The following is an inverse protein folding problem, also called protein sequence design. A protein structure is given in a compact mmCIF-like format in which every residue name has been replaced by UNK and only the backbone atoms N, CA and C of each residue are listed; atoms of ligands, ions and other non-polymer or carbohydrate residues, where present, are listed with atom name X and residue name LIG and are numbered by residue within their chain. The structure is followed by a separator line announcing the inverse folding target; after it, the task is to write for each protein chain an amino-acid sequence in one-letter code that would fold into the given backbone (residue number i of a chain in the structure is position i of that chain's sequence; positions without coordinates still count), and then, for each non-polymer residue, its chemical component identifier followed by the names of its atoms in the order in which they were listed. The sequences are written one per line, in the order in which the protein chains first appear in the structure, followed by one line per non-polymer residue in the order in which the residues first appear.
data_IF_192710768426
#
_entry.id   IF_192710768426
#
_cell.length_a   1.000
_cell.length_b   1.000
_cell.length_c   1.000
_cell.angle_alpha   90.00
_cell.angle_beta   90.00
_cell.angle_gamma   90.00
#
_symmetry.space_group_name_H-M   'P 1'
#
loop_
_entity.id
_entity.type
_entity.pdbx_description
1 polymer ?
#
# COMPACT_ATOMS: atom_id res chain seq x y z
N UNK A 1 -13.62 28.27 32.59
CA UNK A 1 -12.34 27.47 32.73
C UNK A 1 -11.57 28.58 31.62
N UNK A 2 -10.68 28.79 31.42
CA UNK A 2 -9.87 29.47 30.69
C UNK A 2 -9.94 28.52 28.94
N UNK A 3 -10.20 28.70 28.11
CA UNK A 3 -9.59 27.70 27.09
C UNK A 3 -8.13 26.70 27.12
N UNK A 4 -8.39 25.84 26.94
CA UNK A 4 -7.15 24.74 26.60
C UNK A 4 -6.19 25.40 26.30
N UNK A 5 -4.92 25.46 26.20
CA UNK A 5 -3.97 26.24 25.28
C UNK A 5 -3.89 25.30 23.85
N UNK A 6 -3.55 25.92 23.07
CA UNK A 6 -3.25 25.44 21.78
C UNK A 6 -2.34 24.50 21.67
N UNK A 7 -2.96 23.46 21.11
CA UNK A 7 -1.75 21.92 21.12
C UNK A 7 -0.93 22.68 20.25
N UNK A 8 0.47 22.12 20.48
CA UNK A 8 1.28 22.76 19.92
C UNK A 8 1.83 21.76 18.58
N UNK A 9 0.91 20.55 18.52
CA UNK A 9 0.78 19.86 17.18
C UNK A 9 0.42 21.11 16.32
N UNK A 10 1.44 21.18 15.03
CA UNK A 10 1.01 21.59 13.27
C UNK A 10 1.27 21.17 12.70
N UNK A 11 1.00 21.15 11.15
CA UNK A 11 0.56 20.96 9.99
C UNK A 11 0.18 19.46 10.25
N UNK A 12 0.83 19.11 9.04
CA UNK A 12 0.37 17.01 8.20
C UNK A 12 1.08 16.29 8.03
N UNK A 13 0.57 15.48 7.99
CA UNK A 13 1.20 14.27 7.34
C UNK A 13 0.85 13.78 6.47
N UNK A 14 0.98 13.59 5.15
CA UNK A 14 0.47 12.46 3.98
C UNK A 14 1.10 11.50 3.29
N UNK A 15 0.12 10.24 3.21
CA UNK A 15 0.61 9.04 2.66
C UNK A 15 -0.21 8.60 1.86
N UNK A 16 0.34 8.47 0.74
CA UNK A 16 -0.16 7.95 -0.82
C UNK A 16 0.61 6.77 -0.88
N UNK A 17 -0.72 5.65 -0.73
CA UNK A 17 -0.13 4.02 -1.40
C UNK A 17 -0.91 4.25 -2.86
N UNK A 18 0.50 3.33 -3.43
CA UNK A 18 -0.08 3.31 -5.09
C UNK A 18 0.04 1.72 -5.08
N UNK A 19 -1.26 1.15 -5.24
CA UNK A 19 -0.70 -0.24 -6.19
C UNK A 19 0.03 -0.42 -7.52
N UNK A 20 0.83 -1.70 -7.95
CA UNK A 20 0.28 -1.96 -8.79
C UNK A 20 -0.29 -1.93 -10.11
N UNK A 21 -0.40 -1.39 -11.05
CA UNK A 21 -1.84 -1.58 -12.09
C UNK A 21 -1.11 -2.33 -12.82
N UNK A 22 -2.13 -3.46 -13.09
CA UNK A 22 -2.03 -4.21 -13.84
C UNK A 22 -2.24 -4.29 -15.86
N UNK A 23 -2.87 -3.17 -16.02
CA UNK A 23 -2.88 -2.54 -17.40
C UNK A 23 -3.20 -1.08 -17.29
N UNK A 24 -3.09 0.10 -18.51
CA UNK A 24 -2.93 0.94 -18.58
C UNK A 24 -4.55 1.78 -17.72
N UNK A 25 -5.81 0.81 -18.14
CA UNK A 25 -7.10 1.79 -17.86
C UNK A 25 -6.85 1.27 -16.19
N UNK A 26 -5.80 0.11 -15.52
CA UNK A 26 -5.96 0.68 -13.79
C UNK A 26 -5.22 1.59 -13.32
N UNK A 27 -4.20 1.63 -14.22
CA UNK A 27 -3.36 3.16 -13.99
C UNK A 27 -4.23 3.93 -13.60
N UNK A 28 -5.19 4.78 -14.96
CA UNK A 28 -6.30 5.88 -14.85
C UNK A 28 -7.01 5.67 -13.99
N UNK A 29 -7.30 4.62 -13.51
CA UNK A 29 -7.88 4.48 -12.09
C UNK A 29 -7.56 4.43 -10.86
N UNK A 30 -6.28 4.26 -10.83
CA UNK A 30 -5.36 4.31 -9.57
C UNK A 30 -5.11 5.96 -9.46
N UNK A 31 -4.37 6.50 -10.33
CA UNK A 31 -4.40 8.12 -10.26
C UNK A 31 -5.55 8.96 -10.37
N UNK A 32 -6.97 8.56 -10.79
CA UNK A 32 -8.13 9.27 -10.22
C UNK A 32 -8.28 8.72 -9.19
N UNK A 33 -8.31 7.74 -8.69
CA UNK A 33 -8.41 7.25 -7.08
C UNK A 33 -7.50 8.53 -5.91
N UNK A 34 -6.31 8.58 -6.54
CA UNK A 34 -5.43 9.64 -5.57
C UNK A 34 -6.05 11.09 -5.65
N UNK A 35 -6.69 11.39 -7.08
CA UNK A 35 -7.21 12.86 -6.91
C UNK A 35 -8.07 13.09 -6.26
N UNK A 36 -9.20 12.17 -6.10
CA UNK A 36 -10.02 12.25 -5.22
C UNK A 36 -9.89 12.04 -3.80
N UNK A 37 -8.74 11.26 -3.49
CA UNK A 37 -8.14 11.22 -1.85
C UNK A 37 -8.27 12.86 -1.39
N UNK A 38 -7.41 13.43 -2.31
CA UNK A 38 -7.32 15.04 -2.14
C UNK A 38 -8.44 15.90 -2.15
N UNK A 39 -9.85 15.59 -2.39
CA UNK A 39 -10.63 16.31 -2.55
C UNK A 39 -11.39 17.03 -1.17
N UNK A 40 -11.38 15.75 -0.18
CA UNK A 40 -11.78 16.08 1.30
C UNK A 40 -10.75 16.31 2.10
N UNK A 41 -9.37 17.20 1.64
CA UNK A 41 -8.32 18.03 2.39
C UNK A 41 -9.05 19.59 2.71
N UNK A 42 -9.51 19.76 3.54
CA UNK A 42 -10.24 20.64 4.51
C UNK A 42 -8.55 21.60 5.08
N UNK A 43 -8.49 22.74 4.32
CA UNK A 43 -7.57 23.25 4.82
C UNK A 43 -8.27 24.21 5.86
N UNK A 44 -9.29 24.71 6.47
CA UNK A 44 -10.07 25.15 7.13
C UNK A 44 -9.88 24.67 9.14
N UNK A 45 -9.98 23.26 8.53
CA UNK A 45 -9.57 22.52 9.78
C UNK A 45 -7.80 22.19 9.82
N UNK A 46 -7.22 21.49 8.81
CA UNK A 46 -5.73 21.40 9.61
C UNK A 46 -4.78 22.22 9.21
N UNK A 47 -4.95 23.50 8.44
CA UNK A 47 -4.32 24.94 8.52
C UNK A 47 -3.23 24.73 7.59
N UNK A 48 -3.59 23.32 6.88
CA UNK A 48 -2.55 23.42 5.96
C UNK A 48 -2.87 23.65 4.55
N UNK A 49 -2.00 24.62 3.79
CA UNK A 49 -2.35 25.08 2.41
C UNK A 49 -1.71 24.18 1.32
N UNK A 50 -2.47 22.88 1.30
CA UNK A 50 -2.35 22.24 0.12
C UNK A 50 -1.90 22.41 -1.12
N UNK A 51 -2.77 23.27 -1.70
CA UNK A 51 -2.36 24.30 -2.79
C UNK A 51 -0.65 24.13 -3.59
N UNK A 52 -0.49 24.84 -1.64
CA UNK A 52 1.31 25.62 -2.27
C UNK A 52 2.30 24.24 -2.08
N UNK A 53 1.80 23.44 -1.30
CA UNK A 53 2.49 22.22 -0.63
C UNK A 53 2.94 21.06 -1.67
N UNK A 54 1.39 21.05 -2.34
CA UNK A 54 1.53 20.29 -3.82
C UNK A 54 2.51 21.11 -4.55
N UNK A 55 2.18 22.35 -4.53
CA UNK A 55 3.09 23.08 -5.56
C UNK A 55 4.61 22.75 -5.77
N UNK A 56 5.08 22.59 -3.96
CA UNK A 56 6.56 22.93 -4.24
C UNK A 56 7.13 21.50 -4.47
N UNK A 57 6.27 20.54 -3.92
CA UNK A 57 6.90 18.92 -4.72
C UNK A 57 6.64 19.20 -5.94
N UNK A 58 5.97 19.48 -6.27
CA UNK A 58 6.11 19.35 -8.20
C UNK A 58 7.06 20.03 -9.04
N UNK A 59 7.47 21.33 -7.90
CA UNK A 59 8.64 22.20 -8.72
C UNK A 59 9.95 21.26 -8.26
N UNK A 60 10.17 20.23 -7.34
CA UNK A 60 11.30 19.62 -7.27
C UNK A 60 11.09 18.43 -7.46
N UNK A 61 10.05 17.80 -7.85
CA UNK A 61 9.89 16.31 -8.42
C UNK A 61 10.66 15.62 -8.42
N UNK A 62 10.59 15.11 -6.85
CA UNK A 62 11.53 13.96 -6.54
C UNK A 62 11.34 12.82 -6.81
N UNK A 63 12.05 12.04 -8.05
CA UNK A 63 12.63 10.82 -8.51
C UNK A 63 12.00 9.58 -6.79
N UNK A 64 12.29 9.88 -5.77
CA UNK A 64 12.19 8.82 -4.70
C UNK A 64 13.55 8.05 -4.53
N UNK A 65 13.42 6.79 -3.54
CA UNK A 65 14.27 5.91 -3.84
C UNK A 65 13.59 4.37 -4.42
N UNK A 66 14.26 3.98 -4.92
CA UNK A 66 13.70 2.68 -5.72
C UNK A 66 14.41 1.51 -5.14
N UNK A 67 13.85 0.55 -4.06
CA UNK A 67 14.06 -0.46 -4.11
C UNK A 67 14.07 -2.03 -4.63
N UNK A 68 14.28 -2.83 -3.96
CA UNK A 68 14.03 -4.65 -4.74
C UNK A 68 12.48 -4.55 -5.71
N UNK A 69 12.19 -5.26 -6.64
CA UNK A 69 11.18 -5.73 -7.28
C UNK A 69 10.04 -4.24 -7.45
N UNK A 70 11.07 -3.05 -7.78
CA UNK A 70 10.18 -1.98 -8.22
C UNK A 70 9.43 -0.97 -7.24
N UNK A 71 9.86 -1.55 -5.94
CA UNK A 71 8.78 -0.91 -4.71
C UNK A 71 10.01 0.86 -4.67
N UNK A 72 8.90 1.69 -4.85
CA UNK A 72 9.27 3.46 -4.86
C UNK A 72 8.97 3.68 -3.50
N UNK A 73 9.49 4.92 -2.95
CA UNK A 73 9.24 5.43 -1.98
C UNK A 73 9.51 6.84 -1.94
N UNK A 74 8.62 7.90 -2.20
CA UNK A 74 9.23 9.27 -2.69
C UNK A 74 8.80 10.04 -1.50
N UNK A 75 9.67 10.44 -0.32
CA UNK A 75 9.40 11.35 0.64
C UNK A 75 10.11 13.02 0.41
N UNK A 76 9.05 13.81 0.89
CA UNK A 76 9.05 15.46 1.01
C UNK A 76 8.45 15.59 2.28
N UNK A 77 9.65 16.76 2.46
CA UNK A 77 9.13 17.11 3.90
C UNK A 77 9.46 18.38 4.62
N UNK A 78 8.35 19.43 4.54
CA UNK A 78 8.36 21.16 5.04
C UNK A 78 7.76 21.19 5.91
N UNK A 79 8.28 22.88 6.50
CA UNK A 79 7.68 22.77 7.98
C UNK A 79 6.04 22.63 7.96
N UNK A 80 4.97 22.37 7.54
CA UNK A 80 3.74 21.99 7.46
C UNK A 80 3.43 21.42 7.10
N UNK A 81 4.25 20.20 6.16
CA UNK A 81 4.08 18.62 5.43
C UNK A 81 4.61 17.92 5.43
N UNK A 82 4.56 16.55 6.03
CA UNK A 82 5.06 15.93 5.63
C UNK A 82 4.68 14.58 4.83
N UNK A 83 5.07 14.59 3.59
CA UNK A 83 4.69 13.34 2.64
C UNK A 83 5.14 12.44 2.26
N UNK A 84 4.57 11.15 2.25
CA UNK A 84 4.88 10.27 1.82
C UNK A 84 4.76 9.21 0.61
N UNK A 85 5.00 9.06 -0.53
CA UNK A 85 4.06 8.06 -1.46
C UNK A 85 5.53 6.68 -1.79
N UNK A 86 4.28 6.05 -1.58
CA UNK A 86 4.97 4.54 -1.41
C UNK A 86 4.18 4.45 -2.26
N UNK A 87 4.88 3.86 -3.64
CA UNK A 87 4.37 3.07 -5.08
C UNK A 87 5.07 1.64 -5.14
N UNK A 88 3.73 0.53 -5.22
CA UNK A 88 4.11 -1.11 -5.20
C UNK A 88 5.18 -1.26 -3.66
N UNK A 89 4.10 -1.09 -2.52
CA UNK A 89 4.97 -1.11 -1.63
C UNK A 89 5.12 -2.59 -0.85
N UNK A 90 6.17 -3.33 -0.51
CA UNK A 90 6.09 -4.01 0.28
C UNK A 90 5.26 -3.96 1.68
N UNK A 91 4.96 -4.94 2.54
CA UNK A 91 4.10 -4.62 3.56
C UNK A 91 4.72 -4.24 4.96
N UNK A 92 6.08 -4.59 5.02
CA UNK A 92 6.89 -4.10 6.03
C UNK A 92 7.05 -2.58 5.67
N UNK A 93 7.45 -2.34 4.22
CA UNK A 93 7.32 -0.88 3.97
C UNK A 93 6.14 0.12 4.69
N UNK A 94 4.92 -0.58 4.14
CA UNK A 94 3.62 0.04 4.60
C UNK A 94 4.12 0.42 6.30
N UNK A 95 3.68 -0.84 7.09
CA UNK A 95 3.53 -0.84 8.26
C UNK A 95 4.62 0.24 8.84
N UNK A 96 5.40 0.00 8.26
CA UNK A 96 6.77 1.22 8.86
C UNK A 96 6.25 2.71 8.70
N UNK A 97 5.67 2.82 7.47
CA UNK A 97 5.03 4.21 7.27
C UNK A 97 3.63 4.78 7.64
N UNK A 98 3.01 3.67 8.22
CA UNK A 98 1.63 3.52 8.86
C UNK A 98 2.32 4.17 10.14
N UNK A 99 2.93 3.58 11.13
CA UNK A 99 3.72 4.04 12.03
C UNK A 99 4.60 4.92 12.21
N UNK A 100 5.10 5.64 11.29
CA UNK A 100 5.86 6.79 11.66
C UNK A 100 4.55 7.95 11.43
N UNK A 101 3.68 8.06 10.31
CA UNK A 101 2.77 8.59 10.16
C UNK A 101 1.53 8.87 11.56
N UNK A 102 1.69 7.83 12.29
CA UNK A 102 0.79 7.45 12.99
C UNK A 102 1.75 7.84 14.62
N UNK A 103 3.04 8.06 14.64
CA UNK A 103 3.45 8.39 15.83
C UNK A 103 4.26 10.10 15.80
N UNK A 104 3.86 10.64 14.72
CA UNK A 104 4.07 11.76 13.98
C UNK A 104 3.75 13.17 15.04
N UNK A 105 4.45 14.36 15.11
CA UNK A 105 3.80 15.14 15.96
C UNK A 105 2.81 16.30 14.79
N UNK A 106 2.29 15.63 14.36
CA UNK A 106 1.05 16.66 13.39
C UNK A 106 -0.33 16.43 13.89
N UNK A 107 -0.92 16.86 13.47
CA UNK A 107 -2.54 17.70 14.00
C UNK A 107 -2.95 17.00 13.04
N UNK A 108 -3.23 16.86 11.46
CA UNK A 108 -4.02 16.26 10.70
C UNK A 108 -2.67 14.82 9.88
N UNK A 109 -3.41 14.14 9.74
CA UNK A 109 -2.69 12.78 8.62
C UNK A 109 -3.69 12.49 8.06
N UNK A 110 -3.01 11.84 7.07
CA UNK A 110 -4.27 11.97 6.09
C UNK A 110 -3.96 10.44 4.82
N UNK A 111 -4.49 9.45 4.59
CA UNK A 111 -3.73 8.51 4.50
C UNK A 111 -4.58 8.12 2.66
N UNK A 112 -4.19 8.25 1.58
CA UNK A 112 -4.81 7.50 0.57
C UNK A 112 -4.06 6.23 0.09
N UNK A 113 -5.25 5.14 -0.43
CA UNK A 113 -4.90 3.90 -1.16
C UNK A 113 -5.26 3.96 -2.15
N UNK A 114 -4.63 3.49 -3.10
CA UNK A 114 -4.90 3.74 -4.58
C UNK A 114 -4.64 2.80 -5.39
N UNK A 115 -4.99 1.70 -4.62
CA UNK A 115 -4.72 0.37 -5.09
C UNK A 115 -6.01 -1.26 -5.09
N UNK A 116 -4.88 -1.74 -5.73
CA UNK A 116 -6.64 -3.15 -5.30
C UNK A 116 -6.91 -3.61 -4.24
N UNK A 117 -8.05 -4.04 -3.67
CA UNK A 117 -8.29 -3.98 -2.23
C UNK A 117 -9.28 -5.84 -2.65
N UNK A 118 -9.14 -6.77 -2.02
CA UNK A 118 -10.20 -8.02 -1.22
C UNK A 118 -11.77 -7.12 -1.26
N UNK A 119 -11.87 -7.85 -2.26
CA UNK A 119 -13.75 -7.83 -2.33
C UNK A 119 -14.68 -8.33 -0.60
N UNK A 120 -14.92 -8.12 -0.08
CA UNK A 120 -15.46 -8.58 0.99
C UNK A 120 -14.65 -7.86 2.10
N UNK A 121 -13.64 -8.28 2.72
CA UNK A 121 -12.63 -8.10 4.02
C UNK A 121 -12.14 -6.54 3.27
N UNK A 122 -12.12 -5.98 2.53
CA UNK A 122 -11.01 -4.59 1.92
C UNK A 122 -10.21 -4.63 2.71
N UNK A 123 -9.33 -5.52 2.75
CA UNK A 123 -8.10 -5.53 2.41
C UNK A 123 -6.93 -5.21 1.23
N UNK A 124 -5.99 -3.98 2.21
CA UNK A 124 -5.37 -3.63 0.54
C UNK A 124 -4.07 -4.63 0.06
N UNK A 125 -3.90 -4.78 -0.97
CA UNK A 125 -3.15 -5.41 -1.64
C UNK A 125 -1.82 -4.63 -1.36
N UNK A 126 -0.83 -5.31 -1.45
CA UNK A 126 0.89 -4.93 -1.66
C UNK A 126 1.42 -6.29 -1.96
N UNK A 127 2.54 -6.06 -2.57
CA UNK A 127 3.56 -6.88 -3.06
C UNK A 127 3.69 -8.47 -2.78
N UNK A 128 3.70 -8.51 -1.33
CA UNK A 128 3.91 -9.85 -0.50
C UNK A 128 2.80 -10.15 0.15
N UNK A 129 1.76 -9.41 0.61
CA UNK A 129 0.96 -9.44 1.64
C UNK A 129 -0.69 -8.21 1.07
N UNK A 130 -1.37 -8.21 2.36
CA UNK A 130 -2.10 -7.74 2.85
C UNK A 130 -2.15 -6.61 3.72
N UNK A 131 -2.47 -5.66 3.60
CA UNK A 131 -2.93 -4.77 4.78
C UNK A 131 -3.86 -4.45 4.91
N UNK A 132 -4.87 -4.91 6.36
CA UNK A 132 -6.49 -5.12 6.50
C UNK A 132 -6.82 -4.03 7.55
N UNK A 133 -7.88 -3.74 7.95
CA UNK A 133 -8.31 -3.09 8.90
C UNK A 133 -7.75 -3.24 10.40
N UNK A 134 -7.65 -4.70 10.55
CA UNK A 134 -7.24 -5.22 11.91
C UNK A 134 -5.58 -4.60 11.74
N UNK A 135 -4.68 -4.76 11.04
CA UNK A 135 -3.20 -4.28 10.67
C UNK A 135 -3.26 -2.51 11.25
N UNK A 136 -4.26 -1.88 10.73
CA UNK A 136 -4.40 -0.50 10.99
C UNK A 136 -5.04 -0.48 12.36
N UNK A 137 -5.57 -0.85 12.93
CA UNK A 137 -5.98 -1.18 14.46
C UNK A 137 -4.62 -1.53 15.71
N UNK A 138 -4.36 -2.30 14.90
CA UNK A 138 -2.95 -2.80 15.56
C UNK A 138 -1.91 -1.43 15.85
N UNK A 139 -1.94 -1.03 14.54
CA UNK A 139 -0.62 0.12 14.52
C UNK A 139 -1.17 1.34 15.51
N UNK A 140 -2.47 1.43 15.82
CA UNK A 140 -2.73 2.18 17.08
C UNK A 140 -2.48 2.30 18.48
N UNK A 141 -2.17 0.86 18.37
CA UNK A 141 -2.20 0.13 20.09
C UNK A 141 -0.81 0.53 20.00
N UNK A 142 0.07 0.69 19.29
CA UNK A 142 1.28 0.42 19.37
C UNK A 142 2.00 1.67 21.10
N UNK A 143 2.95 1.30 21.13
CA UNK A 143 3.20 2.35 22.35
C UNK A 143 3.67 4.01 22.21
N UNK A 144 4.67 3.78 21.17
CA UNK A 144 4.37 5.23 20.82
C UNK A 144 3.20 6.23 19.89
N UNK A 145 2.71 5.30 19.34
CA UNK A 145 1.49 6.26 18.78
C UNK A 145 -0.13 6.36 20.36
N UNK A 146 0.13 5.14 21.40
CA UNK A 146 -0.58 5.96 21.83
C UNK A 146 0.58 6.97 22.92
N UNK A 147 1.28 6.65 23.06
CA UNK A 147 2.35 8.00 23.82
C UNK A 147 1.74 9.30 22.94
N UNK A 148 2.12 9.82 21.82
CA UNK A 148 1.51 10.88 21.22
C UNK A 148 -0.18 11.35 21.38
N UNK A 149 -0.84 10.11 20.83
CA UNK A 149 -2.44 10.60 20.79
C UNK A 149 -2.53 10.99 22.65
N UNK A 150 -2.23 9.98 23.12
CA UNK A 150 -2.58 10.78 24.75
C UNK A 150 -2.21 11.83 25.06
N UNK A 151 -0.59 12.34 24.63
CA UNK A 151 -0.16 14.09 25.06
C UNK A 151 -1.05 14.64 24.30
N UNK A 152 -1.99 14.62 22.96
CA UNK A 152 -2.39 15.68 22.70
C UNK A 152 -3.54 15.06 22.32
N UNK A 153 -4.61 14.10 23.35
CA UNK A 153 -5.92 13.91 23.68
C UNK A 153 -7.12 14.70 22.25
N UNK A 154 -7.44 14.65 21.50
CA UNK A 154 -8.74 14.85 20.69
C UNK A 154 -8.34 16.18 19.87
N UNK A 155 -6.93 15.88 19.79
CA UNK A 155 -6.47 16.83 18.66
C UNK A 155 -5.98 16.49 17.32
N UNK A 156 -5.53 15.31 17.49
CA UNK A 156 -4.99 14.69 16.10
C UNK A 156 -6.55 14.05 15.71
N UNK A 157 -6.11 14.29 14.12
CA UNK A 157 -7.33 13.85 13.20
C UNK A 157 -6.71 12.85 11.77
N UNK A 158 -7.73 11.75 11.95
CA UNK A 158 -6.73 10.82 10.87
C UNK A 158 -8.08 10.71 9.68
N UNK A 159 -7.73 10.88 8.35
CA UNK A 159 -8.19 10.61 7.42
C UNK A 159 -7.74 10.03 6.28
N UNK A 160 -8.66 8.75 6.28
CA UNK A 160 -8.59 7.32 5.31
C UNK A 160 -8.98 7.44 4.09
N UNK A 161 -8.82 7.32 3.25
CA UNK A 161 -9.51 7.34 1.84
C UNK A 161 -8.89 5.97 1.01
N UNK A 162 -9.86 5.22 1.05
CA UNK A 162 -9.50 3.30 0.52
C UNK A 162 -11.04 2.99 -0.34
N UNK A 163 -10.58 2.25 -1.00
CA UNK A 163 -12.52 1.25 -1.43
C UNK A 163 -13.21 0.65 -0.57
N UNK A 164 -14.40 1.76 -1.11
CA UNK A 164 -15.78 1.06 0.28
C UNK A 164 -15.98 -0.34 0.40
N UNK A 165 -15.00 -0.97 1.19
CA UNK A 165 -15.06 -2.52 1.13
C UNK A 165 -15.38 -3.39 2.46
N UNK A 166 -15.48 -4.37 2.83
CA UNK A 166 -15.76 -4.57 4.12
C UNK A 166 -16.42 -3.75 4.94
N UNK A 167 -15.33 -3.86 5.81
CA UNK A 167 -15.44 -3.11 7.24
C UNK A 167 -14.96 -1.47 7.49
N UNK A 168 -14.40 -1.09 6.35
CA UNK A 168 -13.52 0.23 6.04
C UNK A 168 -14.76 1.11 6.46
N UNK A 169 -15.12 1.49 7.44
CA UNK A 169 -15.64 2.52 7.46
C UNK A 169 -15.82 3.44 8.73
N UNK A 170 -15.92 4.96 8.77
CA UNK A 170 -16.05 5.52 9.98
C UNK A 170 -16.97 5.14 11.55
N UNK A 171 -17.77 4.27 11.06
CA UNK A 171 -18.65 3.82 11.95
C UNK A 171 -18.13 2.44 12.58
N UNK A 172 -17.45 1.41 11.79
CA UNK A 172 -16.61 0.41 12.35
C UNK A 172 -15.22 1.53 13.52
N UNK A 173 -14.68 2.09 12.95
CA UNK A 173 -13.64 2.72 13.52
C UNK A 173 -14.04 3.44 14.82
N UNK A 174 -15.09 4.32 14.93
CA UNK A 174 -15.68 4.50 16.30
C UNK A 174 -15.97 3.80 17.53
N UNK A 175 -15.89 2.56 17.38
CA UNK A 175 -15.91 1.05 18.07
C UNK A 175 -15.01 0.97 18.91
N UNK A 176 -13.84 1.66 18.35
CA UNK A 176 -12.23 1.21 18.76
C UNK A 176 -11.92 2.15 20.17
N UNK A 177 -11.05 1.34 20.89
CA UNK A 177 -10.52 2.25 22.02
C UNK A 177 -9.75 3.98 21.86
N UNK A 178 -8.93 3.70 20.40
CA UNK A 178 -8.23 5.01 20.01
C UNK A 178 -8.90 6.29 19.79
N UNK A 179 -10.36 5.78 19.24
CA UNK A 179 -11.33 7.47 18.63
C UNK A 179 -11.56 7.92 19.79
N UNK A 180 -11.28 7.61 21.05
CA UNK A 180 -11.80 8.18 22.54
C UNK A 180 -10.43 9.50 22.39
N UNK A 181 -9.53 9.19 21.66
CA UNK A 181 -8.14 10.09 21.90
C UNK A 181 -7.58 10.76 21.02
N UNK A 182 -8.37 10.44 19.22
CA UNK A 182 -8.09 10.81 18.40
C UNK A 182 -9.68 11.33 17.13
N UNK A 183 -10.00 11.65 16.59
CA UNK A 183 -10.67 11.65 15.32
C UNK A 183 -10.20 10.70 14.04
N UNK A 184 -10.94 9.66 13.28
CA UNK A 184 -10.79 8.88 12.58
C UNK A 184 -11.65 9.00 11.70
N UNK A 185 -11.73 9.05 10.69
CA UNK A 185 -12.67 8.94 9.36
C UNK A 185 -12.49 8.33 8.15
N UNK A 186 -13.12 7.38 7.80
CA UNK A 186 -12.98 7.03 6.50
C UNK A 186 -13.95 7.43 5.25
N UNK A 187 -13.02 7.58 3.92
CA UNK A 187 -13.66 8.41 3.13
C UNK A 187 -14.79 9.61 3.36
N UNK A 188 -13.97 10.52 4.34
CA UNK A 188 -15.17 11.65 4.44
C UNK A 188 -15.67 12.49 2.96
N UNK A 189 -16.44 13.46 3.26
CA UNK A 189 -17.23 14.19 2.19
C UNK A 189 -15.93 15.00 1.52
N UNK A 190 -15.93 15.18 0.65
CA UNK A 190 -15.17 16.40 -0.37
C UNK A 190 -15.15 17.85 0.15
N UNK A 191 -14.05 18.59 0.28
CA UNK A 191 -13.91 20.14 0.90
C UNK A 191 -14.93 21.07 0.12
N UNK A 192 -15.48 22.10 0.46
CA UNK A 192 -16.25 22.85 -0.80
C UNK A 192 -14.91 23.81 -1.58
N UNK A 193 -13.51 24.00 -0.98
CA UNK A 193 -12.80 24.46 -1.47
C UNK A 193 -11.18 23.55 -2.09
N UNK A 194 -11.62 22.99 -2.50
CA UNK A 194 -10.38 21.96 -3.18
C UNK A 194 -9.07 22.88 -3.75
N UNK A 195 -7.89 21.56 -3.87
CA UNK A 195 -6.67 22.43 -3.88
C UNK A 195 -6.45 23.03 -5.54
N UNK A 196 -6.08 23.55 -6.04
CA UNK A 196 -6.14 23.75 -7.28
C UNK A 196 -5.53 22.95 -8.19
N UNK A 197 -4.07 22.25 -7.79
CA UNK A 197 -3.51 21.67 -8.48
C UNK A 197 -3.20 20.03 -8.09
N UNK A 198 -4.40 19.86 -7.91
CA UNK A 198 -4.44 18.02 -7.83
C UNK A 198 -4.04 17.33 -8.48
N UNK A 199 -4.46 18.04 -10.00
CA UNK A 199 -4.27 17.24 -11.40
C UNK A 199 -2.92 17.06 -11.63
N UNK A 200 -1.94 18.58 -11.48
CA UNK A 200 -0.40 18.44 -11.94
C UNK A 200 0.37 17.46 -10.95
N UNK A 201 -0.34 17.49 -9.51
CA UNK A 201 0.85 16.44 -8.60
C UNK A 201 0.47 15.01 -9.22
N UNK A 202 -0.87 14.44 -9.66
CA UNK A 202 -1.15 13.38 -10.14
C UNK A 202 -0.48 13.33 -11.35
N UNK A 203 -0.11 14.22 -12.30
CA UNK A 203 0.87 14.04 -13.61
C UNK A 203 2.25 13.95 -13.44
N UNK A 204 2.44 14.65 -12.11
CA UNK A 204 4.05 14.28 -11.75
C UNK A 204 3.84 13.10 -11.13
N UNK A 205 2.89 12.07 -10.64
CA UNK A 205 3.35 10.79 -10.26
C UNK A 205 2.90 9.50 -11.67
N UNK A 206 2.74 10.17 -12.66
CA UNK A 206 1.84 9.12 -13.63
C UNK A 206 3.00 8.25 -14.27
N UNK A 207 4.18 8.76 -14.66
CA UNK A 207 5.43 8.12 -14.76
C UNK A 207 5.75 7.33 -13.84
N UNK A 208 6.03 6.96 -12.97
CA UNK A 208 6.19 6.09 -12.21
C UNK A 208 5.12 4.76 -11.74
N UNK A 209 3.66 5.39 -12.60
CA UNK A 209 2.48 4.39 -12.37
C UNK A 209 2.79 3.84 -13.35
N UNK A 210 3.48 2.59 -13.31
CA UNK A 210 3.32 1.63 -14.47
C UNK A 210 2.98 0.71 -15.04
N UNK A 211 1.93 -0.66 -15.75
CA UNK A 211 1.45 -1.68 -15.30
C UNK A 211 3.02 -2.36 -15.86
N UNK A 212 3.05 -3.50 -15.66
CA UNK A 212 3.96 -4.77 -15.60
C UNK A 212 3.14 -5.53 -16.62
N UNK A 213 3.54 -5.91 -17.41
CA UNK A 213 3.12 -7.36 -18.55
C UNK A 213 3.46 -8.27 -18.18
N UNK A 214 2.50 -9.36 -17.89
CA UNK A 214 3.03 -10.98 -17.80
C UNK A 214 4.39 -11.40 -18.74
N UNK A 215 4.89 -10.86 -19.39
CA UNK A 215 6.30 -11.57 -19.89
C UNK A 215 6.91 -10.93 -19.36
N UNK A 216 6.87 -9.33 -19.10
CA UNK A 216 8.20 -9.05 -18.09
C UNK A 216 8.33 -9.10 -16.91
N UNK A 217 6.84 -9.60 -15.93
CA UNK A 217 6.76 -10.53 -14.55
C UNK A 217 7.38 -11.93 -15.21
N UNK A 218 7.21 -12.55 -15.65
CA UNK A 218 7.71 -13.88 -16.11
C UNK A 218 8.49 -13.89 -17.50
N UNK A 219 10.10 -13.27 -17.74
CA UNK A 219 10.81 -13.55 -18.16
C UNK A 219 11.13 -14.76 -18.84
N UNK A 220 11.42 -14.90 -19.82
CA UNK A 220 12.13 -16.23 -20.12
C UNK A 220 13.53 -16.76 -19.99
N UNK A 221 13.75 -17.91 -19.74
CA UNK A 221 14.96 -18.43 -19.71
C UNK A 221 16.15 -17.88 -21.00
N UNK A 222 16.95 -17.76 -20.87
CA UNK A 222 18.02 -17.77 -22.16
C UNK A 222 18.88 -18.75 -21.69
N UNK A 223 19.06 -19.60 -20.94
CA UNK A 223 19.99 -20.74 -20.72
C UNK A 223 19.65 -21.90 -21.52
N UNK A 224 20.34 -22.28 -22.55
CA UNK A 224 20.35 -23.69 -22.90
C UNK A 224 20.53 -25.24 -22.23
N UNK A 225 19.38 -25.63 -21.60
CA UNK A 225 19.57 -26.69 -20.68
C UNK A 225 18.02 -26.75 -19.60
N UNK A 226 17.80 -28.14 -19.33
CA UNK A 226 16.40 -28.21 -18.44
C UNK A 226 17.30 -28.70 -17.13
N UNK A 227 16.63 -28.05 -16.24
CA UNK A 227 16.60 -29.00 -14.53
C UNK A 227 15.94 -30.32 -14.64
N UNK A 228 16.46 -31.14 -14.20
CA UNK A 228 16.29 -32.57 -14.10
C UNK A 228 15.96 -33.32 -12.87
N UNK A 229 15.19 -33.82 -12.57
CA UNK A 229 15.57 -33.93 -10.99
C UNK A 229 15.67 -35.98 -10.90
N UNK A 230 16.92 -36.05 -10.30
CA UNK A 230 17.42 -37.73 -10.52
C UNK A 230 16.60 -38.44 -8.95
N UNK A 231 16.28 -37.49 -7.97
CA UNK A 231 15.94 -38.23 -6.80
C UNK A 231 14.70 -36.93 -6.39
N UNK A 232 13.47 -37.87 -5.62
CA UNK A 232 12.46 -36.61 -5.00
C UNK A 232 12.90 -35.75 -4.27
N UNK A 233 12.49 -34.30 -4.99
CA UNK A 233 13.08 -33.12 -4.12
C UNK A 233 12.07 -32.15 -4.21
N UNK A 234 11.65 -31.24 -3.21
CA UNK A 234 11.15 -30.44 -2.88
C UNK A 234 12.17 -28.39 -2.63
N UNK A 235 11.53 -28.32 -3.22
CA UNK A 235 11.76 -26.80 -3.27
C UNK A 235 10.58 -25.93 -2.77
N UNK A 236 10.98 -24.98 -1.77
CA UNK A 236 9.67 -23.90 -1.03
C UNK A 236 10.29 -22.43 -1.27
N UNK A 237 9.04 -22.08 -2.18
CA UNK A 237 9.43 -20.57 -2.35
C UNK A 237 8.99 -19.24 -1.11
N UNK A 238 9.62 -18.46 -1.59
CA UNK A 238 9.01 -17.16 -0.82
C UNK A 238 8.16 -16.47 -0.88
N UNK A 239 7.15 -16.95 -0.93
CA UNK A 239 5.36 -16.47 -1.59
C UNK A 239 4.98 -15.25 -0.76
N UNK A 240 5.32 -14.58 0.18
CA UNK A 240 4.64 -13.58 1.06
C UNK A 240 4.40 -14.26 2.22
N UNK A 241 2.70 -13.79 1.93
CA UNK A 241 1.90 -14.13 3.05
C UNK A 241 1.24 -15.90 2.24
N UNK A 242 1.57 -15.71 1.31
CA UNK A 242 1.48 -16.77 0.66
C UNK A 242 2.15 -18.14 0.35
N UNK A 243 1.90 -19.31 0.03
CA UNK A 243 2.94 -20.74 0.04
C UNK A 243 2.80 -20.93 -1.43
N UNK A 244 3.89 -21.23 -1.76
CA UNK A 244 4.47 -21.98 -3.07
C UNK A 244 5.56 -23.10 -2.65
N UNK A 245 5.78 -24.11 -3.39
CA UNK A 245 6.70 -24.77 -3.36
C UNK A 245 6.76 -26.06 -4.99
N UNK A 246 7.52 -26.67 -5.02
CA UNK A 246 7.47 -27.48 -6.41
C UNK A 246 8.45 -28.96 -6.02
N UNK A 247 7.66 -29.55 -5.83
CA UNK A 247 8.14 -31.24 -5.99
C UNK A 247 8.49 -32.02 -7.21
N UNK A 248 9.53 -32.18 -7.22
CA UNK A 248 10.38 -32.60 -8.68
C UNK A 248 10.74 -34.11 -8.59
N UNK A 249 10.64 -35.16 -9.12
CA UNK A 249 11.13 -36.11 -9.50
C UNK A 249 11.35 -36.84 -10.68
N UNK A 250 11.92 -38.15 -10.92
CA UNK A 250 12.55 -38.20 -12.57
C UNK A 250 11.44 -38.45 -13.31
N UNK A 251 11.47 -37.54 -14.40
CA UNK A 251 9.99 -37.35 -15.42
C UNK A 251 9.10 -36.67 -15.21
N UNK A 252 9.27 -36.13 -13.61
CA UNK A 252 7.63 -35.63 -12.93
C UNK A 252 7.61 -34.74 -11.92
N UNK A 253 7.28 -33.22 -12.71
CA UNK A 253 7.31 -31.93 -11.45
C UNK A 253 5.55 -31.23 -11.37
N UNK A 254 5.76 -31.46 -10.24
CA UNK A 254 4.63 -30.69 -9.79
C UNK A 254 5.12 -29.32 -8.54
N UNK A 255 3.92 -28.13 -9.16
CA UNK A 255 3.95 -27.02 -8.79
C UNK A 255 2.71 -27.39 -7.52
N UNK A 256 3.23 -26.41 -6.38
CA UNK A 256 1.96 -26.87 -4.98
C UNK A 256 1.81 -25.32 -4.94
N UNK A 257 0.57 -24.85 -4.72
CA UNK A 257 0.24 -23.24 -5.62
C UNK A 257 1.29 -22.16 -5.64
N UNK A 258 0.89 -21.49 -5.79
CA UNK A 258 1.46 -19.81 -6.96
C UNK A 258 2.04 -18.89 -6.22
N UNK A 259 2.03 -18.79 -4.25
CA UNK A 259 2.15 -17.68 -3.98
C UNK A 259 1.63 -16.45 -3.45
N UNK A 260 1.62 -15.28 -2.85
CA UNK A 260 0.85 -14.28 -3.03
C UNK A 260 0.72 -13.70 -3.75
N UNK A 261 2.05 -13.13 -4.64
CA UNK A 261 2.58 -11.76 -5.78
C UNK A 261 2.19 -12.46 -6.82
N UNK A 262 1.66 -11.11 -7.81
CA UNK A 262 1.57 -11.60 -8.99
C UNK A 262 2.62 -11.81 -10.25
N UNK A 263 3.80 -11.35 -9.15
CA UNK A 263 5.54 -12.24 -9.98
C UNK A 263 5.42 -13.37 -9.39
N UNK A 264 5.32 -14.43 -9.79
CA UNK A 264 5.41 -15.73 -9.47
C UNK A 264 6.55 -15.83 -8.74
N UNK A 265 6.93 -16.30 -7.44
CA UNK A 265 8.28 -16.51 -6.53
C UNK A 265 8.84 -17.48 -6.96
N UNK A 266 8.17 -18.45 -7.95
CA UNK A 266 8.61 -20.29 -8.50
C UNK A 266 9.66 -19.68 -9.35
N UNK A 267 9.13 -18.62 -10.57
CA UNK A 267 9.25 -18.47 -11.90
C UNK A 267 10.53 -18.46 -12.22
N UNK A 268 11.35 -17.68 -11.19
CA UNK A 268 13.37 -17.67 -11.76
C UNK A 268 13.71 -19.12 -11.98
N UNK A 269 12.69 -19.93 -10.98
CA UNK A 269 13.48 -21.71 -11.27
C UNK A 269 12.62 -22.08 -11.84
N UNK A 270 11.10 -22.01 -12.39
CA UNK A 270 10.35 -23.32 -13.40
C UNK A 270 10.77 -23.10 -14.50
N UNK A 271 10.84 -21.50 -15.00
CA UNK A 271 11.37 -20.63 -16.48
C UNK A 271 12.36 -22.20 -17.00
N UNK A 272 13.31 -22.75 -16.07
CA UNK A 272 14.57 -23.86 -16.57
C UNK A 272 13.90 -25.43 -16.16
N UNK A 273 12.60 -25.32 -16.00
CA UNK A 273 12.05 -26.59 -16.08
C UNK A 273 11.89 -27.21 -17.29
N UNK A 274 11.77 -28.80 -18.14
CA UNK A 274 11.32 -29.10 -19.30
C UNK A 274 9.77 -28.88 -19.26
N UNK A 275 9.09 -28.91 -18.36
CA UNK A 275 8.07 -29.01 -18.35
C UNK A 275 7.58 -28.95 -17.04
N UNK A 276 6.04 -28.56 -16.34
CA UNK A 276 5.80 -28.67 -15.62
C UNK A 276 4.32 -29.67 -15.18
N UNK A 277 4.37 -30.85 -15.11
CA UNK A 277 3.15 -31.91 -15.25
C UNK A 277 2.01 -31.60 -14.39
N UNK A 278 1.88 -31.04 -13.49
CA UNK A 278 0.77 -30.87 -12.26
C UNK A 278 1.16 -30.00 -11.69
N UNK A 279 -0.32 -28.94 -11.26
CA UNK A 279 -0.62 -27.92 -10.22
C UNK A 279 -1.60 -28.58 -9.56
N UNK A 280 -1.26 -28.04 -8.22
CA UNK A 280 -1.90 -28.62 -7.05
C UNK A 280 -2.31 -27.24 -6.65
N UNK A 281 -3.49 -26.85 -6.43
CA UNK A 281 -3.91 -25.93 -5.87
C UNK A 281 -4.58 -26.14 -4.52
N UNK A 282 -4.25 -26.16 -3.12
CA UNK A 282 -4.53 -26.77 -1.97
C UNK A 282 -5.71 -25.78 -1.62
N UNK A 283 -6.03 -24.36 -1.58
CA UNK A 283 -7.23 -23.84 -0.97
C UNK A 283 -7.20 -22.75 -2.78
N UNK A 284 -8.81 -22.43 -2.73
CA UNK A 284 -8.74 -21.16 -3.49
C UNK A 284 -8.71 -19.26 -2.80
N UNK A 285 -7.83 -19.01 -2.50
CA UNK A 285 -7.79 -17.65 -2.02
C UNK A 285 -6.79 -16.74 -2.76
N UNK A 286 -6.10 -15.99 -1.91
CA UNK A 286 -5.91 -14.49 -2.27
C UNK A 286 -4.13 -15.29 -1.92
N UNK A 287 -3.86 -15.99 -1.10
CA UNK A 287 -2.65 -16.28 -0.81
C UNK A 287 -2.00 -17.57 -1.71
N UNK A 288 -3.01 -17.99 -2.97
CA UNK A 288 -2.17 -18.97 -3.53
C UNK A 288 -2.14 -18.91 -5.12
N UNK A 289 -3.30 -18.35 -5.72
CA UNK A 289 -3.81 -18.08 -6.80
C UNK A 289 -3.22 -16.95 -7.76
N UNK A 290 -2.23 -15.67 -7.05
CA UNK A 290 -1.97 -15.03 -7.62
C UNK A 290 -0.76 -15.45 -8.47
N UNK A 291 0.19 -15.99 -8.04
CA UNK A 291 1.05 -16.57 -9.31
C UNK A 291 0.73 -17.56 -9.92
N UNK A 292 -0.29 -18.08 -9.81
CA UNK A 292 -0.82 -18.71 -10.70
C UNK A 292 -1.53 -18.18 -12.08
N UNK A 293 -1.99 -17.07 -11.48
CA UNK A 293 -2.71 -16.54 -12.72
C UNK A 293 -2.40 -15.62 -14.02
#
# INVERSE_FOLDING_TARGET
QPPPPPSPLSGAYLLILVGEPHTDAHKDDILRKIANGFLSWDMESCHVALDKELQAIIAQAPEGEEARNGERLIQFARESLVTEVLIQPQLNTLIQCIRNLLSSFTKHRHIIHAGYTFAGTGSWVVQDGTFSLADLIDAFQETEVQRVLRAYENSVTVDIHCAPEGEWSTARLRRESFTKLCKVRVNPDDSPSPAANIQQFVDYLAPFVRPASVEQLLEPSDVVGNIRFSHPTLYVFPGGQGDAALFGINGFNMLVDGGFARKACFWDFARHLDRLDAVLMTRINNSNVNGLA
#
